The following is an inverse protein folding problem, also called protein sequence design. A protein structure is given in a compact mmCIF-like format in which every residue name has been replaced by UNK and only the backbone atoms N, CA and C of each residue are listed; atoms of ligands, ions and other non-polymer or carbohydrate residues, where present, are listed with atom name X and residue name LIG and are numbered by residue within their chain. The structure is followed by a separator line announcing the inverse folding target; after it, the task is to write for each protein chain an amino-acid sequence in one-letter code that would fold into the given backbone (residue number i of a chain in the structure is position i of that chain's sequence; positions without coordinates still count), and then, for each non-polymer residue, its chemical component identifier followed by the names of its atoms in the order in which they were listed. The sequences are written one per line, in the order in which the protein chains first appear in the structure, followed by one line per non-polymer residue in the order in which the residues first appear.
data_IF_217543457619
#
_entry.id   IF_217543457619
#
_cell.length_a   1.000
_cell.length_b   1.000
_cell.length_c   1.000
_cell.angle_alpha   90.00
_cell.angle_beta   90.00
_cell.angle_gamma   90.00
#
_symmetry.space_group_name_H-M   'P 1'
#
loop_
_entity.id
_entity.type
_entity.pdbx_description
1 polymer ?
#
# COMPACT_ATOMS: atom_id res chain seq x y z
N UNK A 1 0.50 11.02 28.04
CA UNK A 1 -0.77 11.27 27.54
C UNK A 1 -1.05 9.76 26.39
N UNK A 2 -2.22 9.46 26.66
CA UNK A 2 -2.63 8.32 26.09
C UNK A 2 -2.79 8.58 24.26
N UNK A 3 -3.12 9.60 24.17
CA UNK A 3 -3.27 10.10 22.90
C UNK A 3 -1.70 9.80 22.09
N UNK A 4 -1.16 10.88 22.93
CA UNK A 4 0.55 10.50 21.85
C UNK A 4 1.30 9.41 21.97
N UNK A 5 0.94 8.18 23.03
CA UNK A 5 1.40 6.95 22.95
C UNK A 5 0.45 6.08 21.88
N UNK A 6 -0.54 6.39 21.36
CA UNK A 6 -1.09 6.17 20.30
C UNK A 6 -0.80 6.87 19.19
N UNK A 7 -0.09 7.77 18.79
CA UNK A 7 0.47 8.39 17.89
C UNK A 7 1.62 7.36 17.70
N UNK A 8 2.50 7.42 18.96
CA UNK A 8 3.48 6.58 18.71
C UNK A 8 3.62 5.22 18.15
N UNK A 9 2.49 4.20 18.50
CA UNK A 9 2.23 2.87 18.31
C UNK A 9 2.03 2.92 16.90
N UNK A 10 1.20 3.99 16.30
CA UNK A 10 0.36 4.14 14.66
C UNK A 10 2.05 4.25 13.94
N UNK A 11 2.76 4.72 14.42
CA UNK A 11 4.14 5.31 13.90
C UNK A 11 4.63 4.26 13.42
N UNK A 12 4.87 3.03 14.56
CA UNK A 12 5.66 1.98 14.35
C UNK A 12 4.81 0.86 13.56
N UNK A 13 3.91 0.63 13.73
CA UNK A 13 2.91 0.34 12.83
C UNK A 13 3.32 0.25 11.41
N UNK A 14 3.48 1.39 11.34
CA UNK A 14 3.59 2.39 9.76
C UNK A 14 4.98 1.56 9.51
N UNK A 15 6.02 1.74 10.35
CA UNK A 15 7.54 1.04 9.86
C UNK A 15 7.34 -0.08 9.54
N UNK A 16 6.74 -1.06 10.25
CA UNK A 16 6.75 -2.58 10.50
C UNK A 16 5.64 -3.14 9.47
N UNK A 17 4.64 -2.85 8.87
CA UNK A 17 4.21 -2.45 7.48
C UNK A 17 4.56 -2.51 6.58
N UNK A 18 5.82 -1.66 6.48
CA UNK A 18 6.75 -0.91 5.37
C UNK A 18 7.58 -2.32 5.14
N UNK A 19 8.16 -2.52 6.19
CA UNK A 19 9.20 -3.47 5.98
C UNK A 19 8.71 -5.11 6.11
N UNK A 20 7.73 -5.25 6.05
CA UNK A 20 6.95 -7.10 6.19
C UNK A 20 7.63 -7.33 7.37
N UNK A 21 7.27 -6.67 8.58
CA UNK A 21 7.87 -7.07 9.71
C UNK A 21 6.49 -7.79 10.74
N UNK A 22 6.09 -8.91 10.25
CA UNK A 22 4.32 -8.83 10.35
C UNK A 22 3.84 -8.92 12.02
N UNK A 23 4.77 -9.27 12.61
CA UNK A 23 4.53 -9.74 14.31
C UNK A 23 4.57 -8.41 14.81
N UNK A 24 5.82 -7.68 14.63
CA UNK A 24 6.26 -6.60 15.22
C UNK A 24 4.78 -5.27 14.91
N UNK A 25 4.47 -5.51 13.58
CA UNK A 25 3.34 -4.60 13.46
C UNK A 25 1.86 -5.30 14.29
N UNK A 26 1.81 -6.09 14.34
CA UNK A 26 0.51 -6.97 14.94
C UNK A 26 0.24 -6.63 16.28
N UNK A 27 1.88 -6.55 16.89
CA UNK A 27 1.94 -6.46 18.60
C UNK A 27 1.75 -4.65 18.76
N UNK A 28 2.14 -4.08 17.88
CA UNK A 28 1.86 -2.61 17.94
C UNK A 28 0.21 -2.06 17.65
N UNK A 29 -0.07 -3.01 16.63
CA UNK A 29 -1.76 -2.73 16.38
C UNK A 29 -2.44 -2.74 17.02
N UNK A 30 -2.57 -4.37 18.68
CA UNK A 30 -3.17 -4.37 19.57
C UNK A 30 -2.74 -3.54 20.45
N UNK A 31 -1.44 -2.97 20.89
CA UNK A 31 -1.41 -1.86 21.58
C UNK A 31 -2.19 -0.88 21.54
N UNK A 32 -2.29 0.03 20.22
CA UNK A 32 -3.16 0.80 19.45
C UNK A 32 -4.72 0.76 19.79
N UNK A 33 -5.42 -0.41 19.70
CA UNK A 33 -6.62 -0.85 19.86
C UNK A 33 -7.26 -0.87 21.36
N UNK A 34 -6.31 -0.85 21.96
CA UNK A 34 -6.20 -1.40 23.79
C UNK A 34 -6.19 0.55 23.85
N UNK A 35 -5.23 1.51 23.40
CA UNK A 35 -5.44 2.61 24.04
C UNK A 35 -6.61 3.52 23.34
N UNK A 36 -7.05 2.82 21.74
CA UNK A 36 -8.16 3.46 21.33
C UNK A 36 -9.69 3.59 22.70
N UNK A 37 -9.33 1.90 22.48
CA UNK A 37 -10.31 1.36 23.85
C UNK A 37 -10.48 2.74 24.96
N UNK A 38 -9.30 2.53 25.78
CA UNK A 38 -9.24 3.58 26.86
C UNK A 38 -9.86 5.16 26.33
N UNK A 39 -9.06 5.62 25.35
CA UNK A 39 -9.36 6.41 25.09
C UNK A 39 -10.83 6.97 24.81
N UNK A 40 -11.57 6.40 24.01
CA UNK A 40 -13.37 5.84 23.86
C UNK A 40 -14.10 5.88 25.41
N UNK A 41 -13.61 5.03 26.35
CA UNK A 41 -13.89 4.71 27.34
C UNK A 41 -14.04 5.98 28.56
N UNK A 42 -12.65 7.13 28.19
CA UNK A 42 -12.67 7.85 29.27
C UNK A 42 -13.60 8.79 29.28
N UNK A 43 -14.35 9.40 28.31
CA UNK A 43 -15.45 10.27 27.63
C UNK A 43 -15.41 11.40 27.99
N UNK A 44 -13.60 11.79 28.22
CA UNK A 44 -13.29 12.87 28.30
C UNK A 44 -13.27 13.53 26.74
N UNK A 45 -14.03 14.59 26.97
CA UNK A 45 -14.35 15.33 25.59
C UNK A 45 -13.33 15.90 24.94
N UNK A 46 -12.07 15.51 24.53
CA UNK A 46 -11.26 16.40 23.85
C UNK A 46 -11.79 18.22 23.40
N UNK A 47 -11.72 18.59 24.65
CA UNK A 47 -12.06 20.31 24.44
C UNK A 47 -11.43 21.06 23.58
N UNK A 48 -9.83 20.51 23.05
CA UNK A 48 -9.64 21.61 22.58
C UNK A 48 -9.26 21.06 21.14
N UNK A 49 -9.36 22.16 20.19
CA UNK A 49 -9.55 22.05 18.76
C UNK A 49 -8.19 21.46 18.51
N UNK A 50 -6.88 21.57 19.01
CA UNK A 50 -5.92 20.67 17.94
C UNK A 50 -5.81 19.04 19.02
N UNK A 51 -6.25 18.80 20.60
CA UNK A 51 -6.28 17.43 20.51
C UNK A 51 -7.18 16.75 20.01
N UNK A 52 -8.42 17.42 19.41
CA UNK A 52 -9.50 16.11 17.97
C UNK A 52 -8.65 16.31 17.24
N UNK A 53 -8.10 17.36 16.42
CA UNK A 53 -7.55 17.22 15.04
C UNK A 53 -6.65 16.12 15.30
N UNK A 54 -5.57 15.93 16.23
CA UNK A 54 -4.84 14.80 16.64
C UNK A 54 -5.28 13.38 16.69
N UNK A 55 -7.04 13.38 17.47
CA UNK A 55 -7.56 12.34 17.41
C UNK A 55 -7.58 11.87 16.42
N UNK A 56 -8.34 12.47 15.42
CA UNK A 56 -8.93 12.18 14.28
C UNK A 56 -7.73 11.94 13.12
N UNK A 57 -6.36 11.98 13.20
CA UNK A 57 -5.50 11.87 12.56
C UNK A 57 -5.05 10.27 13.06
N UNK A 58 -4.85 10.27 14.65
CA UNK A 58 -4.94 8.71 14.91
C UNK A 58 -5.61 7.73 14.37
N UNK A 59 -6.52 7.64 14.53
CA UNK A 59 -7.80 6.76 14.13
C UNK A 59 -7.77 6.56 12.63
N UNK A 60 -7.88 8.08 12.02
CA UNK A 60 -7.64 7.61 10.24
C UNK A 60 -6.64 7.04 9.85
N UNK A 61 -5.36 7.20 10.24
CA UNK A 61 -4.02 6.71 10.40
C UNK A 61 -4.08 5.26 10.46
N UNK A 62 -4.31 4.86 11.73
CA UNK A 62 -4.84 3.78 12.48
C UNK A 62 -5.40 2.67 11.02
N UNK A 63 -6.51 2.82 10.63
CA UNK A 63 -7.26 2.73 9.92
C UNK A 63 -6.66 2.05 8.64
N UNK A 64 -5.97 3.33 7.78
CA UNK A 64 -5.31 3.65 6.41
C UNK A 64 -4.34 2.45 6.91
N UNK A 65 -3.19 2.54 7.85
CA UNK A 65 -2.30 1.40 7.76
C UNK A 65 -2.44 -0.03 7.87
N UNK A 66 -3.86 -0.30 8.50
CA UNK A 66 -4.41 -1.63 8.79
C UNK A 66 -4.75 -1.88 7.12
N UNK A 67 -5.66 -1.26 6.67
CA UNK A 67 -5.91 -1.52 5.82
C UNK A 67 -5.32 -2.27 4.93
N UNK A 68 -3.96 -1.02 4.29
CA UNK A 68 -2.48 -1.35 3.91
C UNK A 68 -2.39 -2.53 4.30
N UNK A 69 -1.63 -2.74 5.21
CA UNK A 69 -1.32 -4.38 5.47
C UNK A 69 -2.02 -5.46 5.40
N UNK A 70 -3.72 -5.36 5.47
CA UNK A 70 -4.45 -6.74 5.18
C UNK A 70 -4.36 -6.51 3.53
N UNK A 71 -4.33 -5.49 2.95
CA UNK A 71 -3.86 -5.91 1.16
C UNK A 71 -2.79 -6.09 0.85
N UNK A 72 -1.68 -5.93 1.50
CA UNK A 72 -0.46 -6.99 1.47
C UNK A 72 -0.86 -8.16 1.82
N UNK A 73 -1.34 -8.69 2.60
CA UNK A 73 -1.51 -9.97 3.10
C UNK A 73 -2.40 -10.27 2.02
N UNK A 74 -3.25 -9.72 1.32
CA UNK A 74 -3.95 -10.49 0.31
C UNK A 74 -5.41 -10.75 1.33
N UNK A 75 -5.97 -10.22 2.55
CA UNK A 75 -7.07 -10.00 3.36
C UNK A 75 -7.81 -9.22 2.49
N UNK A 76 -8.34 -8.72 1.77
CA UNK A 76 -9.23 -8.12 0.71
C UNK A 76 -10.57 -7.40 1.45
N UNK A 77 -11.08 -8.51 2.28
CA UNK A 77 -12.44 -8.32 3.48
C UNK A 77 -12.17 -7.80 4.18
N UNK A 78 -11.21 -8.07 5.09
CA UNK A 78 -10.15 -7.39 6.35
C UNK A 78 -9.74 -5.48 5.74
N UNK A 79 -9.04 -5.39 4.72
CA UNK A 79 -8.35 -4.48 4.30
C UNK A 79 -10.03 -3.26 3.88
N UNK A 80 -11.11 -3.88 3.41
CA UNK A 80 -12.10 -2.93 2.82
C UNK A 80 -12.84 -2.62 4.01
N UNK A 81 -12.77 -3.67 5.24
CA UNK A 81 -13.77 -3.39 7.01
C UNK A 81 -12.53 -2.10 7.19
N UNK A 82 -11.42 -2.14 7.35
CA UNK A 82 -10.53 -1.19 8.13
C UNK A 82 -10.84 -0.20 7.36
N UNK A 83 -10.64 -0.07 5.75
CA UNK A 83 -10.94 1.54 4.85
C UNK A 83 -12.00 2.16 5.62
N UNK A 84 -13.28 1.19 5.65
CA UNK A 84 -14.50 1.66 6.56
C UNK A 84 -14.97 2.30 7.23
N UNK A 85 -14.09 1.75 8.32
CA UNK A 85 -14.10 2.26 9.74
C UNK A 85 -13.97 3.79 9.85
N UNK A 86 -13.52 4.28 8.82
CA UNK A 86 -13.00 5.91 8.36
C UNK A 86 -14.23 6.80 8.44
N UNK A 87 -14.90 7.02 9.39
CA UNK A 87 -16.29 7.53 9.34
C UNK A 87 -16.44 9.18 10.38
N UNK A 88 -16.95 10.20 10.23
CA UNK A 88 -17.38 10.47 8.81
C UNK A 88 -16.03 11.20 8.39
N UNK A 89 -16.32 11.35 6.46
CA UNK A 89 -15.25 11.67 6.07
C UNK A 89 -15.51 13.31 5.85
N UNK A 90 -16.33 13.77 6.30
CA UNK A 90 -16.30 15.35 7.11
C UNK A 90 -15.30 15.62 7.80
N UNK A 91 -14.99 14.89 9.17
CA UNK A 91 -13.58 14.88 9.95
C UNK A 91 -12.37 14.94 9.45
N UNK A 92 -12.20 13.72 8.55
CA UNK A 92 -11.35 13.80 7.58
C UNK A 92 -10.69 14.90 6.50
N UNK A 93 -11.62 15.87 6.08
CA UNK A 93 -11.61 16.81 5.30
C UNK A 93 -11.23 17.89 5.98
N UNK A 94 -11.07 17.66 7.18
CA UNK A 94 -10.07 18.72 8.32
C UNK A 94 -8.73 18.51 7.92
N UNK A 95 -8.06 17.65 7.29
CA UNK A 95 -6.94 17.42 7.44
C UNK A 95 -6.53 16.42 6.44
N UNK A 96 -6.32 17.26 4.98
CA UNK A 96 -6.42 17.33 3.74
C UNK A 96 -5.16 15.97 3.27
N UNK A 97 -4.06 16.02 4.04
CA UNK A 97 -2.63 14.57 4.02
C UNK A 97 -3.58 13.44 4.14
N UNK A 98 -4.67 13.27 5.22
CA UNK A 98 -5.19 12.10 5.31
C UNK A 98 -6.59 11.66 4.64
N UNK A 99 -7.27 12.90 3.97
CA UNK A 99 -8.05 12.60 3.24
C UNK A 99 -7.36 12.28 1.67
N UNK A 100 -6.08 12.83 1.46
CA UNK A 100 -5.71 12.13 -0.17
C UNK A 100 -5.05 11.12 0.23
N UNK A 101 -4.42 10.60 1.24
CA UNK A 101 -4.02 9.32 1.98
C UNK A 101 -5.11 8.17 1.68
N UNK A 102 -6.31 8.71 1.95
CA UNK A 102 -7.74 7.89 2.34
C UNK A 102 -8.02 7.38 0.50
N UNK A 103 -8.43 8.89 -0.41
CA UNK A 103 -8.44 8.49 -1.34
C UNK A 103 -7.99 7.43 -2.24
N UNK A 104 -6.65 7.90 -1.69
CA UNK A 104 -5.17 7.27 -2.21
C UNK A 104 -5.39 5.26 -2.45
N UNK A 105 -5.36 5.58 -1.03
CA UNK A 105 -5.01 3.83 -0.80
C UNK A 105 -6.98 3.20 -1.39
N UNK A 106 -7.63 3.86 -1.22
CA UNK A 106 -9.01 3.32 -1.65
C UNK A 106 -8.87 2.95 -3.02
N UNK A 107 -8.29 3.55 -3.76
CA UNK A 107 -8.19 3.57 -5.29
C UNK A 107 -6.93 2.42 -5.55
N UNK A 108 -5.81 2.20 -4.94
CA UNK A 108 -4.66 2.18 -5.54
C UNK A 108 -4.88 0.33 -5.18
N UNK A 109 -5.35 0.42 -4.10
CA UNK A 109 -4.93 -0.92 -3.28
C UNK A 109 -6.69 -1.86 -3.97
N UNK A 110 -7.67 -1.28 -4.70
CA UNK A 110 -8.50 -1.62 -5.42
C UNK A 110 -9.36 -1.71 -3.72
N UNK A 111 -9.75 -1.09 -3.09
CA UNK A 111 -10.60 -1.38 -2.17
C UNK A 111 -12.07 -0.74 -2.04
N UNK A 112 -12.65 -0.39 -3.56
CA UNK A 112 -13.76 -0.05 -3.76
C UNK A 112 -14.80 -0.80 -3.27
N UNK A 113 -15.96 -0.84 -3.10
CA UNK A 113 -17.01 -1.61 -3.39
C UNK A 113 -18.01 -1.42 -4.42
N UNK A 114 -18.53 -2.49 -5.02
CA UNK A 114 -19.56 -2.32 -6.19
C UNK A 114 -20.58 -3.82 -6.55
N UNK A 115 -21.28 -3.58 -7.25
CA UNK A 115 -21.80 -4.85 -7.51
C UNK A 115 -21.46 -5.56 -8.35
N UNK A 116 -20.56 -5.41 -9.35
CA UNK A 116 -19.96 -5.52 -10.26
C UNK A 116 -18.99 -5.04 -10.05
N UNK A 117 -17.86 -5.87 -11.20
CA UNK A 117 -16.42 -6.04 -11.32
C UNK A 117 -16.34 -4.66 -12.08
N UNK A 118 -16.71 -3.57 -12.97
CA UNK A 118 -16.68 -2.37 -13.66
C UNK A 118 -17.23 -1.46 -13.20
N UNK A 119 -18.17 -1.53 -11.79
CA UNK A 119 -18.37 -0.37 -10.93
C UNK A 119 -16.69 -0.33 -10.39
N UNK A 120 -16.97 -1.55 -9.40
CA UNK A 120 -15.74 -1.31 -8.64
C UNK A 120 -14.58 -0.74 -9.67
N UNK A 121 -14.60 -0.97 -10.20
CA UNK A 121 -12.56 -0.18 -11.49
C UNK A 121 -13.15 1.09 -11.37
N UNK A 122 -14.70 1.73 -12.08
CA UNK A 122 -14.71 3.08 -11.81
C UNK A 122 -14.45 3.60 -10.64
N UNK A 123 -15.24 2.89 -10.01
CA UNK A 123 -15.13 4.01 -8.72
C UNK A 123 -13.78 3.87 -7.90
N UNK A 124 -12.40 3.10 -8.04
CA UNK A 124 -11.27 2.77 -8.36
C UNK A 124 -10.24 4.20 -9.24
N UNK A 125 -10.80 4.24 -9.98
CA UNK A 125 -10.27 5.57 -10.61
C UNK A 125 -11.27 6.92 -10.15
N UNK A 126 -12.07 6.73 -10.32
CA UNK A 126 -12.93 7.88 -9.43
C UNK A 126 -12.31 8.58 -8.29
N UNK A 127 -11.20 7.21 -7.32
CA UNK A 127 -10.70 7.43 -6.11
C UNK A 127 -9.25 8.10 -6.43
N UNK A 128 -8.52 7.89 -7.19
CA UNK A 128 -7.15 7.72 -7.63
C UNK A 128 -7.34 9.32 -8.60
N UNK A 129 -8.38 9.94 -9.01
CA UNK A 129 -8.82 10.79 -10.27
C UNK A 129 -9.28 12.06 -9.29
N UNK A 130 -9.33 12.04 -7.77
CA UNK A 130 -10.25 12.74 -6.72
C UNK A 130 -8.68 12.84 -6.04
N UNK A 131 -7.99 11.80 -5.76
CA UNK A 131 -6.74 12.18 -4.79
C UNK A 131 -5.73 13.23 -5.72
N UNK A 132 -5.49 12.82 -7.21
CA UNK A 132 -4.98 14.21 -8.07
C UNK A 132 -5.22 15.24 -8.19
N UNK A 133 -6.51 15.74 -8.12
CA UNK A 133 -7.46 16.90 -8.38
C UNK A 133 -7.30 17.72 -7.24
N UNK A 134 -7.37 16.76 -5.98
CA UNK A 134 -7.46 17.50 -4.90
C UNK A 134 -5.67 17.68 -4.85
N UNK A 135 -4.79 17.21 -4.76
CA UNK A 135 -3.43 16.94 -4.55
C UNK A 135 -2.73 17.85 -5.58
N UNK A 136 -3.17 17.91 -6.54
CA UNK A 136 -2.91 19.55 -7.71
C UNK A 136 -3.62 20.51 -6.94
N UNK A 137 -4.60 21.11 -6.94
CA UNK A 137 -5.17 22.28 -6.38
C UNK A 137 -4.22 22.73 -5.08
N UNK A 138 -3.80 21.68 -4.33
CA UNK A 138 -3.27 21.91 -2.93
C UNK A 138 -1.61 22.07 -2.81
N UNK A 139 -0.97 21.83 -4.20
CA UNK A 139 0.71 21.57 -4.40
C UNK A 139 1.12 20.51 -3.60
N UNK A 140 0.65 19.43 -3.25
CA UNK A 140 0.40 18.08 -2.25
C UNK A 140 1.53 17.19 -3.80
N UNK A 141 2.45 17.60 -3.65
CA UNK A 141 3.48 16.69 -4.65
C UNK A 141 3.68 15.12 -4.72
N UNK A 142 3.35 14.75 -3.87
CA UNK A 142 3.92 13.25 -3.28
C UNK A 142 1.86 12.59 -3.75
N UNK A 143 1.28 13.20 -3.58
CA UNK A 143 -0.45 12.36 -3.70
C UNK A 143 -0.52 13.08 -5.08
N UNK A 144 -0.19 14.14 -5.60
CA UNK A 144 -0.28 14.35 -6.72
C UNK A 144 0.08 13.25 -8.24
N UNK A 145 1.54 13.13 -7.29
CA UNK A 145 2.47 11.70 -8.10
C UNK A 145 1.43 10.19 -7.81
N UNK A 146 1.31 10.09 -6.67
CA UNK A 146 0.97 9.00 -6.68
C UNK A 146 -0.64 8.58 -7.02
N UNK A 147 -1.45 9.71 -7.39
CA UNK A 147 -2.76 10.00 -8.03
C UNK A 147 -2.10 9.25 -9.38
N UNK A 148 -1.63 10.13 -10.22
CA UNK A 148 -1.37 9.74 -11.88
C UNK A 148 -0.72 8.72 -11.74
N UNK A 149 0.07 8.20 -11.04
CA UNK A 149 0.79 6.81 -10.95
C UNK A 149 -0.32 5.66 -10.88
N UNK A 150 -1.08 5.66 -9.54
CA UNK A 150 -1.97 5.28 -10.18
C UNK A 150 -3.26 4.08 -11.08
N UNK A 151 -3.33 6.06 -11.69
CA UNK A 151 -4.22 5.23 -13.21
C UNK A 151 -3.23 5.24 -14.10
N UNK A 152 -2.06 5.48 -14.36
CA UNK A 152 -1.18 4.97 -15.05
C UNK A 152 -1.39 3.56 -14.95
N UNK A 153 -1.16 2.76 -14.01
CA UNK A 153 -1.15 1.54 -13.20
C UNK A 153 -2.62 1.03 -13.84
N UNK A 154 -3.76 1.54 -13.69
CA UNK A 154 -4.91 1.02 -13.67
C UNK A 154 -5.27 0.92 -15.69
N UNK A 155 -4.95 1.62 -15.78
CA UNK A 155 -4.93 2.17 -17.71
C UNK A 155 -3.64 1.35 -18.30
N UNK A 156 -2.70 0.70 -18.09
CA UNK A 156 -1.55 0.30 -18.68
C UNK A 156 -1.65 -0.62 -19.64
N UNK A 157 -2.87 -2.02 -19.68
CA UNK A 157 -3.43 -2.48 -20.75
C UNK A 157 -4.13 -1.75 -21.90
N UNK A 158 -3.70 -2.03 -22.62
CA UNK A 158 -5.17 -1.74 -23.66
C UNK A 158 -6.54 -1.90 -23.85
N UNK A 159 -7.02 -3.03 -22.91
CA UNK A 159 -8.57 -2.99 -22.76
C UNK A 159 -9.06 -2.24 -21.60
N UNK A 160 -7.91 -1.86 -20.71
CA UNK A 160 -8.19 -1.29 -19.62
C UNK A 160 -8.64 0.17 -20.12
N UNK A 161 -7.57 0.83 -21.11
CA UNK A 161 -7.45 1.93 -21.64
C UNK A 161 -8.78 2.01 -22.11
N UNK A 162 -8.99 1.83 -22.92
CA UNK A 162 -10.19 1.75 -23.67
C UNK A 162 -11.64 1.77 -22.67
N UNK A 163 -11.47 0.85 -21.60
CA UNK A 163 -12.89 0.83 -20.59
C UNK A 163 -12.88 2.38 -20.40
N UNK A 164 -12.01 2.70 -19.62
CA UNK A 164 -12.15 4.20 -18.85
C UNK A 164 -12.09 5.13 -19.90
N UNK A 165 -11.05 4.81 -21.28
CA UNK A 165 -11.39 6.28 -22.24
C UNK A 165 -12.89 6.15 -22.70
N UNK A 166 -13.85 5.30 -22.64
CA UNK A 166 -15.35 4.57 -22.87
C UNK A 166 -16.34 5.19 -21.79
N UNK A 167 -15.63 5.67 -20.93
CA UNK A 167 -16.65 5.99 -19.32
C UNK A 167 -16.20 7.10 -18.95
N UNK A 168 -14.91 7.69 -18.79
CA UNK A 168 -14.33 8.96 -18.22
C UNK A 168 -13.06 9.67 -18.92
N UNK A 169 -13.72 9.76 -20.50
CA UNK A 169 -13.17 10.72 -20.91
C UNK A 169 -12.85 12.44 -21.07
N UNK A 170 -13.93 12.80 -20.32
CA UNK A 170 -13.91 14.26 -19.81
C UNK A 170 -13.17 14.78 -18.73
N UNK A 171 -12.77 13.31 -17.55
CA UNK A 171 -11.90 13.52 -16.56
C UNK A 171 -10.76 13.27 -17.11
N UNK A 172 -10.05 11.94 -18.18
CA UNK A 172 -8.42 12.12 -18.78
C UNK A 172 -8.24 13.27 -19.87
N UNK A 173 -9.15 14.09 -19.60
CA UNK A 173 -8.96 15.53 -20.56
C UNK A 173 -8.37 16.56 -19.65
N UNK A 174 -8.36 16.15 -18.81
CA UNK A 174 -8.13 17.54 -17.32
C UNK A 174 -6.41 16.81 -16.73
N UNK A 175 -5.81 16.07 -17.16
CA UNK A 175 -4.06 15.81 -16.74
C UNK A 175 -3.22 16.76 -17.64
N UNK A 176 -3.82 17.49 -18.91
CA UNK A 176 -3.03 18.69 -19.59
C UNK A 176 -2.13 17.33 -20.21
N UNK A 177 -1.93 16.30 -21.03
CA UNK A 177 -1.40 15.89 -21.77
C UNK A 177 -2.48 15.03 -22.41
N UNK A 178 -2.08 14.38 -23.74
CA UNK A 178 -2.73 14.03 -24.71
C UNK A 178 -3.45 12.85 -24.57
N UNK A 179 -4.72 12.71 -24.95
CA UNK A 179 -5.41 11.39 -24.63
C UNK A 179 -5.39 10.66 -25.94
N UNK A 180 -4.27 9.87 -26.19
CA UNK A 180 -4.13 8.76 -27.24
C UNK A 180 -4.41 7.74 -26.40
N UNK A 181 -3.73 6.22 -27.31
CA UNK A 181 -3.33 5.23 -26.84
C UNK A 181 -2.25 5.51 -25.76
N UNK A 182 -1.25 6.17 -25.88
CA UNK A 182 -0.16 6.72 -24.61
C UNK A 182 -0.14 7.22 -23.23
N UNK A 183 -1.32 7.75 -23.39
CA UNK A 183 -1.90 8.33 -22.35
C UNK A 183 -1.30 7.38 -20.72
N UNK A 184 -1.69 6.40 -20.84
CA UNK A 184 -0.74 5.39 -19.64
C UNK A 184 0.78 6.07 -19.57
N UNK A 185 1.25 5.85 -20.32
CA UNK A 185 2.56 6.20 -20.05
C UNK A 185 3.04 7.88 -19.74
N UNK A 186 2.12 8.67 -20.44
CA UNK A 186 2.22 9.61 -19.99
C UNK A 186 1.88 10.07 -18.90
N UNK A 187 0.89 9.57 -18.16
CA UNK A 187 0.62 9.79 -16.86
C UNK A 187 1.80 8.94 -15.68
N UNK A 188 2.51 7.99 -16.29
CA UNK A 188 3.56 7.40 -15.87
C UNK A 188 4.88 8.62 -15.77
N UNK A 189 5.29 9.39 -17.25
CA UNK A 189 6.08 10.31 -16.85
C UNK A 189 5.25 11.36 -16.09
N UNK A 190 4.62 12.02 -15.63
CA UNK A 190 4.11 12.63 -15.26
C UNK A 190 4.45 12.31 -13.99
N UNK A 191 4.30 11.29 -13.33
CA UNK A 191 4.01 10.77 -11.79
C UNK A 191 5.30 11.08 -11.47
N UNK A 192 6.45 10.70 -12.47
CA UNK A 192 8.35 10.25 -12.43
C UNK A 192 8.67 11.61 -11.91
N UNK A 193 7.80 12.85 -13.16
CA UNK A 193 8.62 14.44 -12.69
C UNK A 193 8.03 15.10 -11.34
N UNK A 194 6.77 14.42 -10.81
CA UNK A 194 6.55 14.84 -9.61
C UNK A 194 7.34 14.32 -8.20
N UNK A 195 7.57 13.01 -8.66
CA UNK A 195 8.11 12.66 -7.39
C UNK A 195 9.76 13.11 -7.57
N UNK A 196 10.28 12.84 -8.80
CA UNK A 196 11.53 14.03 -9.02
C UNK A 196 11.61 15.36 -8.70
N UNK A 197 10.59 15.77 -8.33
CA UNK A 197 10.52 17.35 -7.58
C UNK A 197 10.52 16.99 -6.26
N UNK A 198 9.38 16.31 -5.75
CA UNK A 198 9.20 15.92 -4.03
C UNK A 198 10.75 14.96 -3.81
N UNK A 199 11.44 14.75 -4.44
CA UNK A 199 12.90 13.89 -4.41
C UNK A 199 13.03 12.89 -3.92
N UNK A 200 11.66 11.90 -3.73
CA UNK A 200 11.53 10.84 -3.34
C UNK A 200 12.04 9.59 -4.16
N UNK A 201 13.47 8.88 -4.04
CA UNK A 201 14.17 7.97 -5.04
C UNK A 201 13.02 6.87 -4.86
N UNK A 202 12.73 6.31 -3.90
CA UNK A 202 11.73 5.33 -3.55
C UNK A 202 10.56 5.19 -4.43
N UNK A 203 9.79 6.19 -4.60
CA UNK A 203 8.40 6.56 -5.40
C UNK A 203 9.04 7.07 -6.95
N UNK A 204 10.31 6.90 -7.32
CA UNK A 204 10.93 7.36 -8.50
C UNK A 204 10.68 5.97 -8.94
N UNK A 205 11.28 5.20 -8.21
CA UNK A 205 11.31 3.65 -8.48
C UNK A 205 10.11 3.29 -9.21
N UNK A 206 8.86 3.70 -8.21
CA UNK A 206 7.44 3.19 -8.55
C UNK A 206 7.38 3.85 -10.01
N UNK A 207 7.58 5.04 -10.01
CA UNK A 207 7.06 5.69 -11.43
C UNK A 207 7.88 4.86 -12.54
N UNK A 208 9.08 4.38 -12.36
CA UNK A 208 9.72 3.33 -14.18
C UNK A 208 9.26 1.92 -13.68
N UNK A 209 8.73 1.55 -12.63
CA UNK A 209 7.53 0.21 -12.55
C UNK A 209 6.61 0.44 -13.52
N UNK A 210 5.59 2.00 -13.05
CA UNK A 210 4.83 2.26 -13.93
C UNK A 210 4.79 1.88 -15.35
N UNK A 211 6.24 2.58 -16.05
CA UNK A 211 5.81 2.56 -17.13
C UNK A 211 6.44 1.84 -17.52
N UNK A 212 7.71 0.84 -17.32
CA UNK A 212 8.28 -1.04 -17.49
C UNK A 212 6.48 -1.93 -17.93
N UNK A 213 6.07 -1.25 -17.01
CA UNK A 213 4.30 -2.33 -16.99
C UNK A 213 3.46 -2.24 -18.16
N UNK A 214 3.51 -0.52 -18.86
CA UNK A 214 2.66 0.00 -19.60
C UNK A 214 3.60 -0.62 -20.81
N UNK A 215 4.94 -0.68 -20.60
CA UNK A 215 5.93 -1.28 -22.43
C UNK A 215 5.84 -2.43 -22.31
N UNK A 216 5.55 -3.45 -21.19
CA UNK A 216 5.66 -4.78 -21.44
C UNK A 216 4.23 -5.15 -21.50
N UNK A 217 2.81 -4.42 -21.49
CA UNK A 217 1.51 -4.60 -21.82
C UNK A 217 1.39 -4.26 -23.29
N UNK A 218 2.67 -3.67 -23.75
CA UNK A 218 2.51 -3.33 -25.61
C UNK A 218 3.58 -3.68 -26.36
N UNK A 219 4.14 -4.98 -25.78
CA UNK A 219 5.18 -6.08 -26.28
C UNK A 219 6.45 -5.22 -26.61
N UNK A 220 6.99 -3.90 -26.15
CA UNK A 220 8.22 -3.14 -26.08
C UNK A 220 8.97 -3.27 -25.30
N UNK A 221 9.55 -4.88 -24.92
CA UNK A 221 10.27 -5.51 -24.14
C UNK A 221 11.71 -5.16 -24.40
N UNK A 222 12.68 -4.37 -24.76
CA UNK A 222 13.70 -4.08 -24.84
C UNK A 222 13.97 -2.42 -23.88
N UNK A 223 12.78 -1.62 -23.79
CA UNK A 223 12.52 0.21 -23.36
C UNK A 223 11.90 -0.56 -21.96
N UNK A 224 11.24 -1.63 -22.04
CA UNK A 224 10.70 -2.02 -20.52
C UNK A 224 12.14 -2.75 -19.72
N UNK A 225 12.77 -3.32 -20.13
CA UNK A 225 13.99 -3.71 -19.93
C UNK A 225 14.86 -2.76 -19.40
N UNK A 226 15.09 -1.56 -20.17
CA UNK A 226 15.81 -0.44 -19.66
C UNK A 226 15.37 0.35 -18.36
N UNK A 227 14.18 0.61 -18.46
CA UNK A 227 12.95 1.29 -17.34
C UNK A 227 13.18 0.75 -16.03
N UNK A 228 13.09 -0.95 -16.37
CA UNK A 228 13.23 -1.65 -14.81
C UNK A 228 14.28 -1.95 -14.15
N UNK A 229 15.54 -1.68 -15.20
CA UNK A 229 16.99 -1.62 -14.94
C UNK A 229 17.15 0.06 -13.97
N UNK A 230 16.49 0.96 -14.15
CA UNK A 230 16.86 1.96 -13.70
C UNK A 230 15.92 2.28 -12.45
N UNK A 231 14.58 1.64 -12.83
CA UNK A 231 13.88 1.14 -11.55
C UNK A 231 14.38 0.93 -10.20
N UNK A 232 15.15 -0.38 -10.71
CA UNK A 232 16.39 -1.07 -9.92
C UNK A 232 16.99 -0.45 -9.41
N UNK A 233 18.20 0.27 -9.72
CA UNK A 233 19.35 1.18 -9.61
C UNK A 233 18.38 2.24 -8.42
N UNK A 234 17.23 3.15 -8.54
CA UNK A 234 16.99 4.12 -7.67
C UNK A 234 16.26 3.30 -6.24
N UNK A 235 15.91 1.90 -6.57
CA UNK A 235 16.36 0.80 -5.09
C UNK A 235 17.21 0.56 -4.73
N UNK A 236 18.40 0.08 -5.01
CA UNK A 236 19.47 0.24 -4.69
C UNK A 236 20.24 1.28 -3.87
N UNK A 237 20.36 2.71 -4.69
CA UNK A 237 20.42 4.07 -4.44
C UNK A 237 19.32 4.59 -2.81
N UNK A 238 18.61 4.11 -2.79
CA UNK A 238 17.51 4.22 -1.80
C UNK A 238 18.24 3.19 -0.58
N UNK A 239 18.19 2.08 -0.65
CA UNK A 239 18.82 0.77 -0.14
C UNK A 239 20.53 1.41 0.62
N UNK A 240 20.71 2.04 -0.23
CA UNK A 240 22.09 2.30 0.34
C UNK A 240 22.17 3.17 1.29
N UNK A 241 21.35 4.59 1.11
CA UNK A 241 21.16 5.77 1.71
C UNK A 241 20.69 5.24 3.25
N UNK A 242 19.57 4.56 3.02
CA UNK A 242 18.54 3.94 4.48
C UNK A 242 19.19 2.77 4.96
N UNK A 243 19.38 1.65 4.28
CA UNK A 243 19.69 0.56 5.31
C UNK A 243 21.30 -0.17 5.32
N UNK A 244 21.74 0.48 5.24
CA UNK A 244 23.57 -0.18 5.27
C UNK A 244 23.87 -1.20 4.70
N UNK A 245 23.30 -0.95 3.31
CA UNK A 245 23.61 -1.90 2.24
C UNK A 245 25.04 -0.87 1.32
N UNK A 246 26.28 -1.01 1.76
CA UNK A 246 27.15 -0.74 1.18
C UNK A 246 27.74 -1.27 0.41
N UNK A 247 27.79 -2.77 0.56
CA UNK A 247 28.36 -4.01 -0.16
C UNK A 247 27.68 -3.50 -1.76
N UNK A 248 28.89 -3.40 -3.01
CA UNK A 248 28.48 -3.84 -4.53
C UNK A 248 27.65 -5.04 -4.29
N UNK A 249 28.09 -5.91 -3.94
CA UNK A 249 27.81 -7.74 -3.68
C UNK A 249 26.09 -7.70 -3.33
N UNK A 250 25.43 -6.96 -2.48
CA UNK A 250 24.42 -6.81 -1.96
C UNK A 250 23.30 -6.13 -2.96
N UNK A 251 24.27 -5.50 -4.22
CA UNK A 251 22.77 -4.90 -4.72
C UNK A 251 22.03 -5.59 -6.01
N UNK A 252 20.88 -5.38 -5.87
CA UNK A 252 19.99 -5.57 -6.56
C UNK A 252 20.43 -5.77 -8.28
N UNK A 253 20.85 -6.50 -9.03
CA UNK A 253 21.06 -7.05 -10.37
C UNK A 253 19.71 -7.13 -11.31
N UNK A 254 19.33 -7.76 -12.40
CA UNK A 254 18.45 -7.36 -13.26
C UNK A 254 18.70 -9.31 -13.51
N UNK A 255 19.89 -9.87 -13.69
CA UNK A 255 20.02 -10.92 -13.69
C UNK A 255 21.53 -11.30 -12.68
N UNK A 256 21.85 -12.40 -11.76
CA UNK A 256 23.02 -12.47 -10.83
C UNK A 256 23.14 -14.37 -11.60
N UNK A 257 24.60 -14.38 -12.02
CA UNK A 257 24.73 -15.72 -12.45
C UNK A 257 25.22 -16.84 -11.33
N UNK A 258 25.52 -15.60 -9.93
CA UNK A 258 25.87 -16.61 -8.87
C UNK A 258 25.03 -17.84 -8.30
N UNK A 259 25.71 -19.06 -7.94
CA UNK A 259 24.58 -19.78 -7.80
C UNK A 259 24.45 -19.91 -6.45
N UNK A 260 24.07 -18.51 -6.24
CA UNK A 260 24.21 -18.12 -4.25
C UNK A 260 22.49 -17.93 -4.17
N UNK A 261 22.21 -17.89 -2.78
CA UNK A 261 20.78 -16.81 -2.21
C UNK A 261 20.93 -15.47 -3.04
N UNK A 262 19.62 -15.35 -4.00
CA UNK A 262 20.12 -13.88 -4.09
C UNK A 262 20.24 -12.74 -2.85
N UNK A 263 19.84 -11.58 -3.76
CA UNK A 263 20.78 -10.41 -2.86
C UNK A 263 19.54 -10.15 -1.64
N UNK A 264 18.25 -10.33 -2.24
CA UNK A 264 16.96 -10.22 -1.41
C UNK A 264 16.85 -10.98 -0.21
N UNK A 265 16.77 -12.18 -0.97
CA UNK A 265 16.54 -13.51 0.05
C UNK A 265 17.21 -13.18 1.19
N UNK A 266 19.08 -12.85 1.19
CA UNK A 266 19.98 -12.53 2.17
C UNK A 266 19.66 -11.77 3.00
N UNK A 267 18.93 -10.28 2.12
CA UNK A 267 18.25 -9.21 3.07
C UNK A 267 17.75 -9.72 4.00
N UNK A 268 16.32 -10.74 3.30
CA UNK A 268 15.45 -11.10 4.35
C UNK A 268 15.85 -11.62 6.08
N UNK A 269 16.93 -13.12 5.30
CA UNK A 269 17.78 -14.11 6.58
C UNK A 269 18.39 -13.31 7.44
N UNK A 270 19.13 -11.44 6.87
CA UNK A 270 20.03 -11.16 7.72
C UNK A 270 19.13 -9.83 8.76
N UNK A 271 17.59 -10.28 8.45
CA UNK A 271 16.69 -9.08 9.29
C UNK A 271 17.31 -7.59 8.71
N UNK A 272 17.77 -7.42 7.42
CA UNK A 272 18.11 -5.85 6.80
C UNK A 272 16.22 -5.73 6.96
N UNK A 273 16.20 -3.81 7.25
CA UNK A 273 14.99 -3.51 6.97
C UNK A 273 14.95 -3.06 5.89
N UNK A 274 14.39 -3.71 4.81
CA UNK A 274 14.01 -3.28 3.43
C UNK A 274 12.22 -2.78 2.95
N UNK A 275 12.21 -2.09 2.26
CA UNK A 275 10.73 -1.90 1.51
C UNK A 275 10.54 -2.69 0.10
N UNK A 276 10.13 -4.01 0.54
CA UNK A 276 9.94 -5.24 -0.38
C UNK A 276 8.87 -4.70 -1.77
N UNK A 277 7.69 -3.99 -1.53
CA UNK A 277 7.07 -3.29 -2.35
C UNK A 277 7.59 -3.20 -3.61
N UNK A 278 8.49 -2.67 -4.22
CA UNK A 278 8.68 -1.95 -5.50
C UNK A 278 9.79 -3.01 -5.61
N UNK A 279 10.26 -3.83 -4.72
CA UNK A 279 11.45 -4.67 -5.07
C UNK A 279 10.98 -6.16 -6.03
N UNK A 280 9.29 -6.29 -5.30
CA UNK A 280 9.05 -7.43 -6.04
C UNK A 280 8.04 -7.04 -7.14
N UNK A 281 7.25 -5.54 -7.48
CA UNK A 281 6.87 -5.64 -8.47
C UNK A 281 8.47 -5.02 -9.82
N UNK A 282 9.28 -4.85 -8.85
CA UNK A 282 10.28 -4.76 -10.55
C UNK A 282 10.46 -6.10 -10.45
N UNK A 283 10.66 -7.38 -9.99
CA UNK A 283 11.02 -8.90 -10.07
C UNK A 283 10.37 -9.34 -10.90
N UNK A 284 8.60 -9.18 -10.62
CA UNK A 284 7.85 -9.43 -11.37
C UNK A 284 7.30 -8.79 -12.77
N UNK A 285 7.74 -7.50 -13.33
CA UNK A 285 7.67 -7.19 -14.40
C UNK A 285 9.35 -7.65 -15.26
N UNK A 286 10.45 -7.37 -14.78
CA UNK A 286 11.49 -7.97 -15.41
C UNK A 286 11.36 -9.63 -15.68
N UNK A 287 10.72 -10.35 -14.98
CA UNK A 287 10.23 -11.94 -15.27
C UNK A 287 9.39 -11.65 -16.61
N UNK A 288 8.28 -10.76 -16.58
CA UNK A 288 7.52 -10.61 -18.18
C UNK A 288 8.55 -9.94 -19.41
N UNK A 289 9.06 -9.06 -18.86
CA UNK A 289 9.93 -8.46 -19.87
C UNK A 289 10.92 -9.07 -20.68
N UNK A 290 11.59 -10.31 -19.87
CA UNK A 290 12.70 -11.11 -20.14
C UNK A 290 12.25 -12.22 -21.00
N UNK A 291 10.48 -12.78 -20.46
CA UNK A 291 9.79 -13.67 -21.23
C UNK A 291 9.92 -13.27 -22.58
N UNK A 292 9.39 -12.15 -22.93
CA UNK A 292 8.82 -11.40 -24.08
C UNK A 292 10.43 -11.20 -24.84
N UNK A 293 11.18 -11.60 -24.44
CA UNK A 293 13.11 -11.06 -24.99
C UNK A 293 13.24 -12.61 -25.59
N UNK A 294 12.68 -14.05 -25.22
CA UNK A 294 13.33 -15.31 -25.20
C UNK A 294 13.83 -15.61 -24.07
N UNK A 295 14.34 -15.17 -23.37
CA UNK A 295 15.27 -15.05 -22.26
C UNK A 295 15.16 -16.28 -21.18
N UNK A 296 14.41 -17.15 -20.92
CA UNK A 296 14.29 -17.86 -20.30
C UNK A 296 14.73 -18.02 -19.04
N UNK A 297 16.31 -18.39 -19.09
CA UNK A 297 16.85 -18.38 -17.52
C UNK A 297 16.89 -16.93 -16.88
N UNK A 298 16.96 -15.78 -17.86
CA UNK A 298 16.52 -14.42 -16.41
C UNK A 298 14.92 -13.98 -16.23
N UNK A 299 14.30 -14.63 -16.76
CA UNK A 299 12.76 -14.58 -16.67
C UNK A 299 12.41 -15.53 -15.24
N UNK A 300 12.78 -17.07 -15.31
CA UNK A 300 12.90 -17.43 -14.43
C UNK A 300 13.74 -17.51 -13.15
N UNK A 301 14.87 -16.57 -12.98
CA UNK A 301 15.55 -15.74 -12.05
C UNK A 301 14.17 -14.87 -11.43
N UNK A 302 14.45 -13.41 -12.02
CA UNK A 302 13.13 -12.83 -11.66
C UNK A 302 12.08 -13.56 -11.22
N UNK A 303 11.54 -14.47 -11.65
CA UNK A 303 10.05 -14.93 -11.05
C UNK A 303 10.02 -15.78 -9.95
N UNK A 304 11.03 -16.08 -10.07
CA UNK A 304 11.43 -17.40 -8.60
C UNK A 304 11.79 -16.24 -7.04
N UNK A 305 12.75 -14.98 -7.58
CA UNK A 305 12.93 -14.10 -6.11
C UNK A 305 11.13 -13.34 -6.60
N UNK A 306 10.56 -13.13 -6.89
CA UNK A 306 9.36 -12.34 -6.94
C UNK A 306 8.61 -13.38 -5.83
N UNK A 307 8.53 -14.46 -6.20
CA UNK A 307 7.56 -15.78 -5.81
C UNK A 307 8.07 -16.06 -4.39
N UNK A 308 9.72 -15.93 -3.70
CA UNK A 308 10.21 -15.80 -2.83
C UNK A 308 9.82 -14.80 -2.02
N UNK A 309 10.18 -13.74 -2.59
CA UNK A 309 9.63 -12.34 -1.69
C UNK A 309 8.27 -12.28 -0.94
N UNK A 310 7.10 -12.56 -1.93
CA UNK A 310 5.68 -13.38 -1.65
C UNK A 310 5.71 -14.24 -0.63
N UNK A 311 6.31 -15.21 -0.68
CA UNK A 311 5.71 -15.92 0.35
C UNK A 311 6.57 -15.29 1.64
N UNK A 312 8.07 -15.01 1.63
CA UNK A 312 8.30 -14.59 2.91
C UNK A 312 7.88 -13.28 4.04
N UNK A 313 6.95 -12.16 2.76
CA UNK A 313 6.30 -11.72 3.50
C UNK A 313 5.10 -11.53 3.43
N UNK A 314 4.30 -12.91 3.42
CA UNK A 314 3.00 -13.41 3.61
C UNK A 314 3.00 -14.56 4.92
N UNK A 315 4.64 -15.60 4.94
CA UNK A 315 4.83 -16.24 5.74
C UNK A 315 3.67 -15.93 7.41
N UNK A 316 3.37 -15.01 7.85
CA UNK A 316 2.42 -14.35 8.76
C UNK A 316 1.24 -14.48 8.64
N UNK A 317 0.76 -15.07 7.58
CA UNK A 317 -0.66 -14.86 7.47
C UNK A 317 -1.12 -16.00 8.31
N UNK A 318 -0.20 -17.10 8.65
CA UNK A 318 -1.36 -18.33 9.30
C UNK A 318 -1.02 -17.50 11.46
N UNK A 319 -0.39 -16.81 11.30
CA UNK A 319 0.00 -15.59 12.33
C UNK A 319 -1.27 -15.02 12.66
N UNK A 320 -1.31 -14.13 11.50
CA UNK A 320 -2.77 -13.60 11.50
C UNK A 320 -4.16 -14.23 11.84
N UNK A 321 -4.26 -15.21 11.24
CA UNK A 321 -5.57 -16.25 11.25
C UNK A 321 -5.68 -16.84 12.58
N UNK A 322 -4.55 -17.55 12.97
CA UNK A 322 -4.69 -17.58 14.93
C UNK A 322 -5.12 -16.47 15.22
N UNK A 323 -4.44 -15.48 15.39
CA UNK A 323 -4.89 -14.37 16.17
C UNK A 323 -5.72 -14.07 15.91
N UNK A 324 -6.73 -13.75 15.12
CA UNK A 324 -8.20 -13.75 14.75
C UNK A 324 -8.75 -14.93 15.16
N UNK A 325 -8.52 -15.73 14.97
CA UNK A 325 -9.48 -16.85 15.54
C UNK A 325 -9.53 -16.78 17.48
N UNK A 326 -8.12 -16.80 18.11
CA UNK A 326 -8.17 -16.10 19.54
C UNK A 326 -9.11 -14.86 19.91
N UNK A 327 -8.97 -14.06 19.35
CA UNK A 327 -9.49 -12.76 19.34
C UNK A 327 -11.45 -12.98 19.69
N UNK A 328 -11.47 -13.44 18.68
CA UNK A 328 -13.09 -13.77 17.90
C UNK A 328 -13.29 -15.54 19.42
N UNK A 329 -12.56 -15.79 19.97
CA UNK A 329 -13.01 -16.91 20.70
C UNK A 329 -12.82 -16.02 22.01
N UNK A 330 -12.06 -15.12 22.26
CA UNK A 330 -12.14 -14.16 23.52
C UNK A 330 -13.16 -13.38 23.66
N UNK A 331 -13.76 -12.98 22.55
CA UNK A 331 -15.22 -12.26 22.39
C UNK A 331 -16.54 -13.26 22.37
N UNK A 332 -16.23 -14.72 22.49
CA UNK A 332 -17.07 -15.32 22.21
C UNK A 332 -17.30 -15.32 23.86
N UNK A 333 -16.28 -15.83 24.50
CA UNK A 333 -16.30 -16.14 26.12
C UNK A 333 -16.79 -15.32 26.75
N UNK A 334 -16.28 -13.97 26.48
CA UNK A 334 -16.68 -12.46 26.92
C UNK A 334 -18.36 -12.33 27.37
N UNK A 335 -18.56 -12.30 25.81
CA UNK A 335 -20.28 -12.29 26.06
C UNK A 335 -20.76 -13.68 26.65
N UNK A 336 -19.94 -14.68 26.60
CA UNK A 336 -20.73 -16.47 27.42
C UNK A 336 -20.68 -15.70 28.96
N UNK A 337 -19.59 -15.09 29.27
CA UNK A 337 -19.63 -14.67 30.77
C UNK A 337 -20.45 -13.99 31.30
N UNK A 338 -20.74 -12.68 30.21
CA UNK A 338 -21.46 -11.42 30.72
C UNK A 338 -23.01 -12.07 31.11
N UNK A 339 -23.90 -13.08 29.97
CA UNK A 339 -24.52 -13.51 30.24
C UNK A 339 -25.10 -14.88 31.54
N UNK A 340 -23.46 -15.25 31.71
CA UNK A 340 -23.43 -16.37 32.94
C UNK A 340 -23.85 -15.17 34.55
N UNK A 341 -22.71 -13.92 34.56
CA UNK A 341 -23.26 -13.27 35.31
C UNK A 341 -24.59 -12.06 35.20
N UNK A 342 -25.04 -12.59 34.44
CA UNK A 342 -26.59 -11.81 34.35
C UNK A 342 -27.67 -12.87 34.99
N UNK A 343 -27.54 -14.09 34.48
CA UNK A 343 -28.45 -15.35 34.77
C UNK A 343 -27.85 -15.18 36.44
N UNK A 344 -26.69 -15.15 36.84
CA UNK A 344 -26.63 -15.35 38.21
C UNK A 344 -27.00 -13.54 39.13
N UNK A 345 -27.33 -13.03 38.54
CA UNK A 345 -27.99 -11.65 39.46
C UNK A 345 -29.16 -11.96 39.46
N UNK A 346 -30.18 -12.57 38.61
CA UNK A 346 -31.49 -12.94 38.22
C UNK A 346 -31.62 -13.37 39.37
N UNK A 347 -31.30 -14.88 39.69
CA UNK A 347 -31.12 -16.29 40.59
C UNK A 347 -31.00 -15.32 41.95
N UNK A 348 -30.22 -14.67 42.14
CA UNK A 348 -30.37 -13.82 43.07
C UNK A 348 -31.00 -13.29 43.58
N UNK A 349 -31.50 -12.09 42.58
CA UNK A 349 -32.92 -11.47 42.92
C UNK A 349 -34.33 -11.75 42.97
N UNK A 350 -34.89 -12.91 42.66
CA UNK A 350 -35.37 -14.04 42.27
C UNK A 350 -35.42 -15.04 43.71
#
# INVERSE_FOLDING_TARGET
NELEQLVADIGLMKIYQRTAMNKEFYDYRNSALRRMKRIDEDNKLFVDKHERLRLNYAYSEFYIVSAVYYYYLQQRPEAVASINEIYPQEELAADMNQLLYYHYIKGSAALCEGETADERRLREFDELYTTWKLASRGGYLYFEGNGVQGLANLMASPDNYDFFQGRRSHALKQFGVPVDSLLPMHLGQLALKKFKQYNDVYQIAGAYVSIGKYLNAHDNYAEALDTLTLALECVNSHHRRFYDCHDSLDWLKTYDMRDTISSEKAWIERKLRTVPEWISRIREQLSVTYAGLEMKQHSDYNRNIYLDILEDTRQDKELESRYQALESEARQLNILLFFVIVGFILVVIF
#
